data_IF_713334838243
#
_entry.id   IF_713334838243
#
_cell.length_a   1.000
_cell.length_b   1.000
_cell.length_c   1.000
_cell.angle_alpha   90.00
_cell.angle_beta   90.00
_cell.angle_gamma   90.00
#
_symmetry.space_group_name_H-M   'P 1'
#
loop_
_entity.id
_entity.type
_entity.pdbx_description
1 polymer ?
#
# COMPACT_ATOMS: atom_id res chain seq x y z
N UNK A 1 3.71 -12.39 2.57
CA UNK A 1 2.42 -12.69 3.14
C UNK A 1 1.93 -11.69 2.04
N UNK A 2 1.16 -11.62 0.85
CA UNK A 2 0.32 -10.77 0.60
C UNK A 2 -1.17 -10.58 0.61
N UNK A 3 -1.88 -9.49 0.48
CA UNK A 3 -3.00 -9.15 1.05
C UNK A 3 -3.88 -8.93 -0.34
N UNK A 4 -5.18 -8.82 -1.27
CA UNK A 4 -5.67 -8.74 -1.82
C UNK A 4 -6.42 -7.55 -1.65
N UNK A 5 -6.81 -6.90 -2.56
CA UNK A 5 -6.83 -5.47 -1.99
C UNK A 5 -8.39 -5.51 -2.43
N UNK A 6 -8.89 -6.27 -2.87
CA UNK A 6 -10.67 -6.00 -3.40
C UNK A 6 -11.03 -7.23 -2.31
N UNK A 7 -10.71 -8.56 -2.56
CA UNK A 7 -11.62 -9.49 -1.65
C UNK A 7 -10.64 -10.05 -0.13
N UNK A 8 -9.76 -9.41 0.52
CA UNK A 8 -8.83 -8.65 1.49
C UNK A 8 -7.75 -10.64 2.10
N UNK A 9 -8.15 -11.76 1.26
CA UNK A 9 -7.67 -12.76 1.16
C UNK A 9 -6.15 -12.82 1.43
N UNK A 10 -5.30 -13.33 2.07
CA UNK A 10 -4.05 -13.63 2.05
C UNK A 10 -3.68 -14.80 1.24
N UNK A 11 -2.44 -14.16 0.37
CA UNK A 11 -2.08 -15.29 -0.86
C UNK A 11 -0.69 -15.14 -0.70
N UNK A 12 0.50 -15.85 -1.46
CA UNK A 12 1.90 -15.56 -1.53
C UNK A 12 1.68 -15.23 -2.89
N UNK A 13 1.13 -15.41 -4.20
CA UNK A 13 1.20 -14.64 -5.30
C UNK A 13 0.63 -13.56 -5.28
N UNK A 14 1.35 -13.52 -6.04
CA UNK A 14 1.02 -11.35 -6.89
C UNK A 14 -0.27 -11.64 -7.50
N UNK A 15 -0.96 -12.47 -7.97
CA UNK A 15 -2.55 -12.38 -8.58
C UNK A 15 -3.12 -13.39 -7.54
N UNK A 16 -4.82 -12.70 -6.80
CA UNK A 16 -5.22 -13.20 -5.99
C UNK A 16 -6.19 -14.58 -7.15
N UNK A 17 -6.45 -15.47 -6.70
CA UNK A 17 -7.15 -16.55 -7.29
C UNK A 17 -8.36 -16.73 -7.39
N UNK A 18 -8.85 -15.77 -6.57
CA UNK A 18 -10.65 -15.77 -6.20
C UNK A 18 -10.96 -14.94 -6.72
N UNK A 19 -10.07 -13.46 -6.94
CA UNK A 19 -10.77 -12.70 -7.84
C UNK A 19 -9.87 -11.95 -9.31
N UNK A 20 -8.61 -12.49 -9.29
CA UNK A 20 -8.26 -11.89 -10.39
C UNK A 20 -7.22 -11.01 -10.09
N UNK A 21 -7.47 -10.04 -9.27
CA UNK A 21 -6.54 -8.71 -8.96
C UNK A 21 -5.33 -8.75 -8.12
N UNK A 22 -4.32 -7.92 -8.49
CA UNK A 22 -2.94 -7.90 -8.49
C UNK A 22 -3.41 -7.68 -6.68
N UNK A 23 -2.16 -8.32 -5.75
CA UNK A 23 -2.15 -8.38 -4.19
C UNK A 23 -0.81 -7.39 -3.76
N UNK A 24 -1.43 -6.92 -2.72
CA UNK A 24 -0.36 -6.16 -2.13
C UNK A 24 0.31 -6.56 -1.01
N UNK A 25 1.76 -6.17 -0.46
CA UNK A 25 2.44 -6.49 0.49
C UNK A 25 0.95 -5.30 1.72
N UNK A 26 0.88 -6.81 3.09
CA UNK A 26 -0.04 -5.87 3.91
C UNK A 26 0.47 -4.80 4.83
N UNK A 27 2.00 -5.18 4.96
CA UNK A 27 2.87 -4.29 5.91
C UNK A 27 3.07 -3.40 5.89
N UNK A 28 2.40 -2.34 6.74
CA UNK A 28 2.81 -0.87 6.42
C UNK A 28 4.26 -0.55 6.69
N UNK A 29 5.03 0.40 5.54
CA UNK A 29 6.10 1.28 5.51
C UNK A 29 6.70 1.34 7.10
N UNK A 30 7.95 0.87 7.45
CA UNK A 30 8.84 1.02 8.38
C UNK A 30 8.27 2.40 8.71
N UNK A 31 8.05 2.68 10.11
CA UNK A 31 8.10 4.44 10.84
C UNK A 31 9.72 4.47 10.65
N UNK A 32 10.31 5.63 10.45
CA UNK A 32 11.68 6.64 10.87
C UNK A 32 11.46 7.57 11.94
N UNK A 33 11.65 8.04 13.13
CA UNK A 33 11.57 8.94 13.77
C UNK A 33 12.18 10.47 13.45
N UNK A 34 13.61 10.14 11.99
CA UNK A 34 13.65 11.47 11.90
C UNK A 34 12.89 12.08 10.46
N UNK A 35 12.78 11.02 9.97
CA UNK A 35 11.65 11.04 8.39
C UNK A 35 11.81 12.43 7.73
N UNK A 36 13.44 12.17 6.86
CA UNK A 36 14.21 13.04 6.51
C UNK A 36 13.20 13.55 5.31
N UNK A 37 12.15 12.39 4.49
CA UNK A 37 11.32 12.81 3.58
C UNK A 37 9.60 13.13 3.61
N UNK A 38 9.60 13.31 5.32
CA UNK A 38 8.51 14.20 5.82
C UNK A 38 7.36 14.63 4.98
N UNK A 39 8.12 16.22 4.59
CA UNK A 39 7.95 17.19 4.01
C UNK A 39 6.88 16.76 2.42
N UNK A 40 8.00 16.06 1.74
CA UNK A 40 7.23 16.01 0.84
C UNK A 40 6.06 14.41 0.81
N UNK A 41 6.14 13.78 1.49
CA UNK A 41 5.37 12.86 1.28
C UNK A 41 3.77 13.21 1.76
N UNK A 42 4.25 14.38 2.66
CA UNK A 42 2.75 15.68 2.77
C UNK A 42 2.45 16.15 1.61
N UNK A 43 3.30 17.01 0.87
CA UNK A 43 2.19 17.33 -0.03
C UNK A 43 2.18 16.16 -0.98
N UNK A 44 2.92 15.36 -1.37
CA UNK A 44 2.49 14.50 -2.08
C UNK A 44 0.80 14.35 -2.23
N UNK A 45 0.77 13.90 -0.95
CA UNK A 45 -0.84 13.52 -0.50
C UNK A 45 -1.74 14.49 -0.28
N UNK A 46 -1.36 15.78 0.24
CA UNK A 46 -2.28 17.27 -0.61
C UNK A 46 -2.38 17.53 -1.78
N UNK A 47 -2.05 16.67 -3.37
CA UNK A 47 -2.18 16.90 -4.56
C UNK A 47 -2.99 15.73 -4.75
N UNK A 48 -2.79 14.51 -4.10
CA UNK A 48 -3.69 13.37 -4.30
C UNK A 48 -5.62 14.19 -4.19
N UNK A 49 -5.53 14.66 -2.85
CA UNK A 49 -6.72 15.08 -2.11
C UNK A 49 -7.53 16.16 -3.12
N UNK A 50 -6.38 16.84 -3.81
CA UNK A 50 -7.16 18.15 -4.54
C UNK A 50 -7.79 17.77 -6.11
N UNK A 51 -7.10 16.53 -6.76
CA UNK A 51 -7.57 15.68 -7.94
C UNK A 51 -8.83 15.01 -7.57
#
# INVERSE_FOLDING_TARGET
MRRCASCQRYTFDATCHSCGSATRDPKPPKFSPEDRYGRYRRMAKAKIKES
#
